data_IF_762649357738
#
_entry.id   IF_762649357738
#
_cell.length_a   1.000
_cell.length_b   1.000
_cell.length_c   1.000
_cell.angle_alpha   90.00
_cell.angle_beta   90.00
_cell.angle_gamma   90.00
#
_symmetry.space_group_name_H-M   'P 1'
#
loop_
_entity.id
_entity.type
_entity.pdbx_description
1 polymer ?
#
# COMPACT_ATOMS: atom_id res chain seq x y z
N UNK A 1 -36.67 -18.08 13.51
CA UNK A 1 -36.22 -18.80 12.37
C UNK A 1 -35.49 -17.74 12.22
N UNK A 2 -36.19 -16.43 11.26
CA UNK A 2 -35.22 -15.67 10.69
C UNK A 2 -34.91 -14.41 11.50
N UNK A 3 -36.38 -14.53 12.59
CA UNK A 3 -36.26 -13.55 13.38
C UNK A 3 -34.85 -13.27 14.57
N UNK A 4 -34.76 -14.87 14.86
CA UNK A 4 -34.17 -14.82 16.29
C UNK A 4 -32.06 -14.59 15.70
N UNK A 5 -32.24 -15.49 14.43
CA UNK A 5 -30.88 -14.91 13.40
C UNK A 5 -30.79 -13.52 13.64
N UNK A 6 -31.61 -12.88 13.66
CA UNK A 6 -31.72 -11.70 13.62
C UNK A 6 -31.43 -10.98 15.06
N UNK A 7 -31.71 -11.16 15.68
CA UNK A 7 -31.53 -10.47 17.05
C UNK A 7 -30.13 -11.23 17.47
N UNK A 8 -29.59 -12.20 17.20
CA UNK A 8 -28.28 -12.87 17.40
C UNK A 8 -27.43 -12.09 16.28
N UNK A 9 -27.78 -11.59 15.57
CA UNK A 9 -26.61 -10.60 14.65
C UNK A 9 -26.75 -9.14 15.01
N UNK A 10 -27.69 -8.61 15.76
CA UNK A 10 -27.90 -7.36 16.55
C UNK A 10 -26.73 -7.50 18.19
N UNK A 11 -27.25 -8.29 18.76
CA UNK A 11 -26.06 -8.88 19.75
C UNK A 11 -25.00 -9.08 19.38
N UNK A 12 -24.68 -9.69 18.08
CA UNK A 12 -23.15 -10.19 18.19
C UNK A 12 -22.83 -8.77 17.19
N UNK A 13 -23.28 -7.63 16.62
CA UNK A 13 -22.77 -6.66 16.25
C UNK A 13 -22.81 -4.99 17.65
N UNK A 14 -23.10 -5.72 19.16
CA UNK A 14 -23.14 -4.67 19.76
C UNK A 14 -21.71 -5.23 20.64
N UNK A 15 -21.84 -6.84 20.77
CA UNK A 15 -20.12 -7.30 20.87
C UNK A 15 -19.06 -6.40 20.12
N UNK A 16 -19.01 -6.76 19.58
CA UNK A 16 -17.89 -6.70 18.29
C UNK A 16 -17.92 -4.72 18.43
N UNK A 17 -18.72 -3.42 18.29
CA UNK A 17 -18.57 -2.38 18.83
C UNK A 17 -18.08 -2.01 20.60
N UNK A 18 -18.47 -3.03 21.49
CA UNK A 18 -17.74 -3.06 22.62
C UNK A 18 -16.54 -3.53 22.47
N UNK A 19 -16.05 -4.60 22.02
CA UNK A 19 -14.81 -4.61 21.57
C UNK A 19 -13.50 -4.22 21.00
N UNK A 20 -14.06 -3.22 20.11
CA UNK A 20 -13.47 -1.93 18.93
C UNK A 20 -13.02 -0.92 20.18
N UNK A 21 -14.31 -0.39 20.83
CA UNK A 21 -14.30 0.06 21.69
C UNK A 21 -13.07 0.53 22.87
N UNK A 22 -12.74 -0.74 23.55
CA UNK A 22 -11.55 -1.32 24.29
C UNK A 22 -10.24 -1.32 24.06
N UNK A 23 -10.21 -2.11 22.71
CA UNK A 23 -9.01 -2.02 22.01
C UNK A 23 -8.70 -0.56 21.67
N UNK A 24 -9.69 0.34 21.80
CA UNK A 24 -9.11 1.87 21.00
C UNK A 24 -8.84 2.32 22.56
N UNK A 25 -9.19 2.08 23.51
CA UNK A 25 -8.86 2.75 24.92
C UNK A 25 -7.60 1.95 25.59
N UNK A 26 -7.28 0.70 25.48
CA UNK A 26 -6.38 -0.33 25.65
C UNK A 26 -4.73 -0.09 25.17
N UNK A 27 -4.95 0.38 23.57
CA UNK A 27 -3.73 0.58 22.47
C UNK A 27 -3.12 1.56 23.11
N UNK A 28 -3.65 2.57 23.61
CA UNK A 28 -2.62 3.72 24.11
C UNK A 28 -1.44 3.70 24.83
N UNK A 29 -2.40 2.43 25.41
CA UNK A 29 -1.55 2.14 27.33
C UNK A 29 -0.61 0.95 26.73
N UNK A 30 -1.29 0.42 25.90
CA UNK A 30 0.28 -0.89 25.90
C UNK A 30 1.21 -0.34 24.36
N UNK A 31 1.14 0.79 23.78
CA UNK A 31 1.94 1.15 23.26
C UNK A 31 2.80 1.77 23.81
N UNK A 32 2.78 2.89 24.80
CA UNK A 32 3.22 3.35 25.97
C UNK A 32 4.30 2.62 26.96
N UNK A 33 3.79 1.87 27.05
CA UNK A 33 4.34 0.19 27.71
C UNK A 33 5.73 -0.22 26.87
N UNK A 34 5.60 0.29 25.80
CA UNK A 34 6.16 -1.18 24.98
C UNK A 34 7.50 -0.70 24.70
N UNK A 35 8.53 -0.17 24.72
CA UNK A 35 9.55 0.64 25.20
C UNK A 35 10.34 0.00 26.30
N UNK A 36 9.52 0.24 27.63
CA UNK A 36 10.07 -0.98 28.44
C UNK A 36 10.19 -1.99 28.82
N UNK A 37 9.16 -2.55 28.01
CA UNK A 37 9.10 -4.07 27.34
C UNK A 37 10.13 -4.50 27.31
N UNK A 38 10.77 -3.79 26.10
CA UNK A 38 12.34 -4.35 25.67
C UNK A 38 13.52 -3.64 26.09
N UNK A 39 13.29 -2.92 27.28
CA UNK A 39 14.50 -2.67 27.97
C UNK A 39 15.01 -1.06 27.71
N UNK A 40 14.20 -0.49 27.07
CA UNK A 40 14.58 0.87 26.01
C UNK A 40 14.15 2.29 27.71
N UNK A 41 15.12 2.83 27.95
CA UNK A 41 14.56 3.94 28.64
C UNK A 41 14.40 5.27 28.31
N UNK A 42 14.07 5.12 26.91
CA UNK A 42 13.36 6.44 26.03
C UNK A 42 12.76 5.73 25.23
N UNK A 43 11.91 6.28 24.69
CA UNK A 43 10.81 6.46 23.51
C UNK A 43 11.82 6.59 22.03
N UNK A 44 12.71 7.92 22.28
CA UNK A 44 14.02 7.81 21.05
C UNK A 44 14.31 6.73 20.61
N UNK A 45 14.89 6.53 22.21
CA UNK A 45 15.99 5.22 21.56
C UNK A 45 15.53 3.93 20.69
N UNK A 46 13.90 3.75 21.41
CA UNK A 46 12.70 2.56 21.11
C UNK A 46 12.97 2.81 19.62
N UNK A 47 12.30 4.32 19.03
CA UNK A 47 12.15 4.17 17.85
C UNK A 47 13.11 4.34 16.84
N UNK A 48 14.60 4.73 17.15
CA UNK A 48 15.76 4.28 16.43
C UNK A 48 16.23 2.85 16.40
N UNK A 49 16.12 2.09 17.58
CA UNK A 49 16.24 0.99 17.70
C UNK A 49 15.22 -0.16 16.55
N UNK A 50 13.81 0.51 16.28
CA UNK A 50 12.74 -0.20 15.22
C UNK A 50 13.15 0.31 13.87
N UNK A 51 13.72 1.95 13.80
CA UNK A 51 13.86 1.92 12.50
C UNK A 51 15.43 0.90 12.03
N UNK A 52 16.07 1.34 12.78
CA UNK A 52 17.26 0.09 12.47
C UNK A 52 17.13 -1.16 12.28
N UNK A 53 16.21 -1.64 13.23
CA UNK A 53 15.72 -3.36 12.47
C UNK A 53 14.71 -3.06 11.35
N UNK A 54 13.71 -2.44 11.12
CA UNK A 54 13.32 -2.33 10.14
C UNK A 54 14.01 -2.31 8.05
N UNK A 55 15.34 -1.53 8.89
CA UNK A 55 16.29 -0.96 7.73
C UNK A 55 17.15 -1.92 7.57
N UNK A 56 17.59 -2.68 8.42
CA UNK A 56 18.38 -4.09 8.20
C UNK A 56 17.67 -4.75 7.68
N UNK A 57 16.70 -5.57 8.32
CA UNK A 57 15.61 -6.25 7.27
C UNK A 57 15.44 -6.18 6.25
N UNK A 58 14.93 -4.75 6.17
CA UNK A 58 14.93 -4.27 4.27
C UNK A 58 16.28 -3.50 3.98
N UNK A 59 17.48 -4.06 4.10
CA UNK A 59 18.36 -3.62 3.85
C UNK A 59 19.53 -5.11 3.62
N UNK A 60 18.87 -5.97 4.23
CA UNK A 60 19.49 -7.25 3.35
C UNK A 60 19.26 -6.84 1.51
N UNK A 61 17.83 -7.01 1.19
CA UNK A 61 17.67 -6.60 0.01
C UNK A 61 18.68 -5.40 -0.42
N UNK A 62 18.77 -4.30 0.16
CA UNK A 62 19.72 -2.76 -0.39
C UNK A 62 20.60 -2.57 -0.10
N UNK A 63 21.18 -3.21 0.34
CA UNK A 63 22.98 -2.84 0.96
C UNK A 63 23.42 -3.87 -0.66
N UNK A 64 23.20 -4.89 -1.08
CA UNK A 64 23.61 -5.21 -2.68
C UNK A 64 23.95 -3.88 -3.33
N UNK A 65 23.54 -2.60 -3.33
CA UNK A 65 23.34 -1.80 -4.65
C UNK A 65 24.28 -0.39 -4.55
N UNK A 66 25.01 -0.44 -3.17
CA UNK A 66 25.62 0.76 -3.10
C UNK A 66 27.32 0.36 -2.87
N UNK A 67 27.66 -1.09 -3.53
CA UNK A 67 29.24 -1.17 -3.71
C UNK A 67 29.89 -1.27 -4.88
N UNK A 68 29.26 -0.50 -6.06
CA UNK A 68 29.51 0.12 -7.53
C UNK A 68 29.26 1.31 -7.77
N UNK A 69 30.06 2.30 -7.16
CA UNK A 69 30.37 3.26 -7.81
C UNK A 69 32.10 3.28 -8.53
N UNK A 70 31.36 2.83 -9.73
CA UNK A 70 32.22 3.08 -11.19
C UNK A 70 31.30 3.38 -12.48
N UNK A 71 31.61 4.84 -12.81
CA UNK A 71 31.55 5.06 -14.30
C UNK A 71 30.26 5.06 -14.94
N UNK A 72 28.92 6.31 -14.82
CA UNK A 72 28.23 6.77 -15.92
C UNK A 72 27.95 8.16 -15.48
N UNK A 73 28.66 9.02 -16.18
CA UNK A 73 27.77 10.33 -16.38
C UNK A 73 26.78 11.04 -16.05
N UNK A 74 26.83 12.67 -16.12
CA UNK A 74 25.79 13.67 -14.94
C UNK A 74 24.49 13.84 -15.56
N UNK A 75 23.85 12.82 -15.09
CA UNK A 75 22.28 13.06 -15.44
C UNK A 75 21.85 14.21 -14.27
N UNK A 76 21.73 15.41 -15.41
CA UNK A 76 21.21 16.70 -15.36
C UNK A 76 19.58 16.46 -14.21
N UNK A 77 20.28 17.08 -12.89
CA UNK A 77 18.99 17.33 -11.85
C UNK A 77 17.64 17.51 -12.17
N UNK A 78 16.54 17.11 -12.43
CA UNK A 78 15.53 16.50 -12.19
C UNK A 78 14.91 15.72 -11.83
N UNK A 79 14.75 15.00 -10.69
CA UNK A 79 13.98 13.40 -10.38
C UNK A 79 12.67 14.35 -9.60
N UNK A 80 11.80 14.86 -10.93
CA UNK A 80 9.86 15.04 -10.79
C UNK A 80 10.01 14.35 -9.51
N UNK A 81 9.38 14.74 -8.30
CA UNK A 81 8.54 14.25 -7.06
C UNK A 81 7.22 13.74 -7.77
N UNK A 82 7.39 12.26 -8.01
CA UNK A 82 6.20 11.35 -8.65
C UNK A 82 5.25 11.49 -7.89
N UNK A 83 3.98 12.22 -8.43
CA UNK A 83 2.92 12.31 -7.73
C UNK A 83 2.64 10.42 -6.99
N UNK A 84 2.31 10.63 -5.51
CA UNK A 84 2.09 9.82 -4.79
C UNK A 84 0.89 8.96 -5.08
N UNK A 85 0.48 7.84 -6.21
CA UNK A 85 -1.18 7.56 -6.50
C UNK A 85 -1.54 6.82 -5.10
N UNK A 86 -2.17 7.73 -4.50
CA UNK A 86 -3.37 7.05 -3.41
C UNK A 86 -4.20 5.97 -3.64
N UNK A 87 -4.39 5.40 -2.81
CA UNK A 87 -5.75 3.88 -3.20
C UNK A 87 -6.87 4.64 -3.79
N UNK A 88 -7.41 6.05 -3.25
CA UNK A 88 -8.91 6.46 -3.47
C UNK A 88 -8.72 6.69 -4.87
N UNK A 89 -7.11 7.40 -5.07
CA UNK A 89 -7.22 7.71 -7.09
C UNK A 89 -7.32 6.61 -7.54
N UNK A 90 -7.10 5.01 -7.05
CA UNK A 90 -7.36 3.86 -7.86
C UNK A 90 -8.61 3.50 -7.96
N UNK A 91 -9.43 3.99 -6.82
CA UNK A 91 -10.49 3.84 -6.69
C UNK A 91 -11.61 4.47 -7.44
N UNK A 92 -11.23 5.70 -7.59
CA UNK A 92 -11.91 7.23 -8.60
C UNK A 92 -11.70 6.07 -10.09
N UNK A 93 -10.19 5.60 -10.90
CA UNK A 93 -10.08 5.55 -11.77
C UNK A 93 -10.86 4.17 -12.09
N UNK A 94 -11.14 3.12 -10.86
CA UNK A 94 -11.94 2.17 -10.94
C UNK A 94 -13.25 1.90 -11.52
N UNK A 95 -14.06 2.84 -11.34
CA UNK A 95 -15.19 3.63 -11.07
C UNK A 95 -14.96 4.00 -12.52
N UNK A 96 -14.65 4.91 -12.83
CA UNK A 96 -14.36 5.97 -14.53
C UNK A 96 -14.13 4.55 -15.11
N UNK A 97 -13.07 3.64 -15.24
CA UNK A 97 -13.21 2.80 -15.95
C UNK A 97 -14.03 1.80 -16.50
N UNK A 98 -15.05 1.68 -15.45
CA UNK A 98 -16.28 0.63 -15.56
C UNK A 98 -17.33 1.09 -16.06
N UNK A 99 -17.18 2.93 -15.92
CA UNK A 99 -18.29 3.78 -16.60
C UNK A 99 -17.51 4.19 -17.90
N UNK A 100 -16.97 2.95 -18.87
CA UNK A 100 -16.35 3.25 -20.26
C UNK A 100 -15.63 4.30 -20.64
N UNK A 101 -15.09 5.14 -19.57
CA UNK A 101 -14.67 6.43 -19.62
C UNK A 101 -13.24 6.20 -20.80
N UNK A 102 -12.69 6.89 -21.54
CA UNK A 102 -11.14 6.43 -22.56
C UNK A 102 -10.12 6.99 -21.18
N UNK A 103 -9.14 6.33 -21.40
CA UNK A 103 -8.10 6.59 -20.67
C UNK A 103 -7.31 8.06 -21.05
N UNK A 104 -7.44 8.85 -22.08
CA UNK A 104 -7.37 10.20 -21.79
C UNK A 104 -8.18 11.18 -20.88
N UNK A 105 -9.69 11.16 -21.00
CA UNK A 105 -10.40 11.58 -20.34
C UNK A 105 -10.26 11.41 -18.91
N UNK A 106 -9.93 9.99 -18.27
CA UNK A 106 -9.70 9.80 -17.03
C UNK A 106 -8.40 10.86 -16.75
N UNK A 107 -7.54 10.79 -17.32
CA UNK A 107 -6.12 11.46 -17.10
C UNK A 107 -6.28 13.16 -16.79
N UNK A 108 -7.17 13.23 -17.80
CA UNK A 108 -7.54 14.93 -17.43
C UNK A 108 -8.63 15.20 -16.51
N UNK A 109 -9.49 14.50 -15.93
CA UNK A 109 -10.00 14.46 -14.76
C UNK A 109 -9.56 14.61 -13.34
N UNK A 110 -8.16 13.21 -13.44
CA UNK A 110 -7.82 12.84 -11.92
C UNK A 110 -6.50 13.93 -11.86
N UNK A 111 -6.21 14.52 -13.06
CA UNK A 111 -4.97 15.53 -13.07
C UNK A 111 -3.65 14.85 -12.83
N UNK A 112 -4.01 13.22 -13.44
CA UNK A 112 -3.13 12.17 -13.95
C UNK A 112 -2.26 12.13 -14.83
N UNK A 113 -0.91 11.76 -15.04
CA UNK A 113 -0.52 11.40 -16.81
C UNK A 113 -0.96 10.15 -17.36
N UNK A 114 -1.08 10.04 -18.71
CA UNK A 114 -1.54 8.77 -19.01
C UNK A 114 -1.19 7.74 -18.66
N UNK A 115 -0.18 7.53 -18.93
CA UNK A 115 1.27 6.50 -18.62
C UNK A 115 0.60 6.09 -16.79
N UNK A 116 0.95 6.69 -16.51
CA UNK A 116 0.34 6.59 -14.86
C UNK A 116 -1.19 5.76 -14.74
N UNK A 117 -2.03 6.24 -15.40
CA UNK A 117 -3.51 5.58 -15.85
C UNK A 117 -3.30 3.75 -16.19
N UNK A 118 -2.37 4.06 -17.30
CA UNK A 118 -2.27 2.69 -17.66
C UNK A 118 -1.76 1.87 -16.46
N UNK A 119 -0.74 2.54 -15.99
CA UNK A 119 -0.05 1.48 -14.55
C UNK A 119 -0.98 1.03 -13.58
N UNK A 120 -2.05 1.79 -12.98
CA UNK A 120 -2.90 1.51 -12.33
C UNK A 120 -4.08 0.60 -13.07
N UNK A 121 -4.24 1.13 -14.32
CA UNK A 121 -5.27 -0.45 -14.86
C UNK A 121 -4.62 -1.78 -14.84
N UNK A 122 -3.05 -2.01 -14.83
CA UNK A 122 -2.78 -3.26 -15.09
C UNK A 122 -2.48 -3.14 -13.66
N UNK A 123 -2.06 -2.49 -12.75
CA UNK A 123 -2.36 -2.92 -11.29
C UNK A 123 -4.01 -3.48 -10.60
N UNK A 124 -4.72 -2.99 -10.94
CA UNK A 124 -5.91 -3.13 -11.01
C UNK A 124 -6.57 -4.62 -11.79
N UNK A 125 -5.38 -5.60 -12.20
CA UNK A 125 -5.83 -6.39 -13.81
C UNK A 125 -6.68 -5.99 -14.57
N UNK A 126 -7.08 -4.90 -15.01
CA UNK A 126 -7.91 -4.36 -16.06
C UNK A 126 -7.47 -4.23 -17.50
N UNK A 127 -6.06 -4.43 -17.55
CA UNK A 127 -5.25 -4.75 -18.61
C UNK A 127 -4.10 -5.42 -18.70
N UNK A 128 -4.14 -6.65 -19.62
CA UNK A 128 -2.80 -7.59 -19.85
C UNK A 128 -1.44 -7.09 -19.99
N UNK A 129 -0.76 -7.24 -18.63
CA UNK A 129 0.54 -6.88 -18.47
C UNK A 129 1.76 -7.63 -20.16
N UNK A 130 1.99 -6.59 -20.97
CA UNK A 130 2.73 -7.05 -22.26
C UNK A 130 4.01 -8.00 -21.28
N UNK A 131 3.89 -9.26 -21.88
CA UNK A 131 4.86 -9.86 -21.20
C UNK A 131 4.88 -11.19 -20.65
N UNK A 132 2.92 -11.85 -20.94
CA UNK A 132 2.75 -12.65 -20.36
C UNK A 132 1.79 -14.06 -21.26
N UNK A 133 2.24 -13.63 -22.75
CA UNK A 133 2.14 -14.79 -23.88
C UNK A 133 2.84 -14.36 -24.90
N UNK A 134 3.92 -15.27 -24.91
CA UNK A 134 4.52 -16.05 -25.76
C UNK A 134 5.35 -17.34 -25.59
N UNK A 135 4.58 -18.84 -25.26
CA UNK A 135 4.55 -19.81 -24.84
C UNK A 135 3.27 -20.41 -25.23
N UNK A 136 2.35 -20.70 -25.92
CA UNK A 136 1.25 -21.69 -25.97
C UNK A 136 0.48 -20.83 -27.53
N UNK A 137 1.52 -21.24 -28.19
CA UNK A 137 0.88 -21.52 -29.65
C UNK A 137 2.43 -22.26 -31.09
N UNK A 138 2.48 -23.37 -30.20
CA UNK A 138 3.03 -24.20 -30.95
C UNK A 138 2.96 -25.52 -30.70
N UNK A 139 1.38 -25.60 -30.90
CA UNK A 139 0.74 -27.51 -31.04
C UNK A 139 -0.43 -26.98 -31.84
N UNK A 140 -0.71 -27.42 -33.03
CA UNK A 140 -1.60 -27.42 -34.01
C UNK A 140 -1.18 -27.71 -35.38
#
# INVERSE_FOLDING_TARGET
MLTDKIKELEVAKAKVQELESKIVAERPQELAALPGRYGFDSVNAFMKAVKEAVASAGASSRRGRKAKKAAAAPRKEKARKRARITDETKAQLKEMVLAGKSGAEIAAKLGISLPSVQNIKKALGLVKARGSESSQSAAS
#
